data_IF_822386432828
#
_entry.id   IF_822386432828
#
_cell.length_a   1.000
_cell.length_b   1.000
_cell.length_c   1.000
_cell.angle_alpha   90.00
_cell.angle_beta   90.00
_cell.angle_gamma   90.00
#
_symmetry.space_group_name_H-M   'P 1'
#
loop_
_entity.id
_entity.type
_entity.pdbx_description
1 polymer ?
#
# COMPACT_ATOMS: atom_id res chain seq x y z
N UNK A 1 25.19 2.97 5.39
CA UNK A 1 23.74 3.72 6.03
C UNK A 1 22.83 2.59 6.12
N UNK A 2 22.71 2.38 7.00
CA UNK A 2 21.69 1.14 6.84
C UNK A 2 20.53 1.69 6.58
N UNK A 3 19.54 1.80 6.05
CA UNK A 3 18.37 1.86 5.79
C UNK A 3 17.59 0.87 6.51
N UNK A 4 16.87 1.58 7.66
CA UNK A 4 16.14 1.17 8.27
C UNK A 4 14.83 0.98 7.72
N UNK A 5 14.54 0.05 6.75
CA UNK A 5 13.03 -0.60 6.22
C UNK A 5 12.33 -0.32 7.52
N UNK A 6 11.34 0.69 7.57
CA UNK A 6 10.81 0.45 9.06
C UNK A 6 9.59 -0.41 8.51
N UNK A 7 9.20 -1.94 9.35
CA UNK A 7 8.26 -2.78 9.07
C UNK A 7 6.87 -1.75 8.94
N UNK A 8 5.93 -1.78 7.83
CA UNK A 8 4.75 -1.55 7.27
C UNK A 8 3.87 -1.72 8.89
N UNK A 9 3.14 -0.78 8.45
CA UNK A 9 2.03 -0.57 10.13
C UNK A 9 0.73 -1.89 9.71
N UNK A 10 0.97 -2.26 11.07
CA UNK A 10 -0.21 -3.89 11.05
C UNK A 10 -2.00 -3.16 11.11
N UNK A 11 -2.53 -4.22 10.77
CA UNK A 11 -3.94 -3.39 11.04
C UNK A 11 -4.49 -4.84 11.17
N UNK A 12 -5.58 -4.76 12.40
CA UNK A 12 -6.77 -6.37 12.22
C UNK A 12 -8.02 -5.58 11.94
N UNK A 13 -8.97 -6.81 11.46
CA UNK A 13 -9.87 -6.86 11.80
C UNK A 13 -10.26 -8.07 11.89
N UNK A 14 -10.37 -9.31 11.00
CA UNK A 14 -10.55 -10.47 11.32
C UNK A 14 -9.05 -11.57 10.81
N UNK A 15 -8.20 -11.08 10.33
CA UNK A 15 -7.22 -11.04 9.94
C UNK A 15 -5.83 -9.87 9.84
N UNK A 16 -4.63 -10.12 10.31
CA UNK A 16 -4.06 -9.45 10.23
C UNK A 16 -3.66 -9.02 9.28
N UNK A 17 -3.77 -7.48 8.66
CA UNK A 17 -2.67 -7.01 7.39
C UNK A 17 -2.01 -6.07 7.60
N UNK A 18 -0.80 -5.75 6.92
CA UNK A 18 0.27 -4.72 6.63
C UNK A 18 -0.81 -4.15 5.46
N UNK A 19 -0.43 -2.27 6.02
CA UNK A 19 -1.13 -1.56 4.95
C UNK A 19 -0.70 -0.42 5.13
N UNK A 20 -0.29 0.63 3.77
CA UNK A 20 0.09 1.72 3.99
C UNK A 20 -0.75 2.70 3.00
N UNK A 21 -0.91 4.11 3.51
CA UNK A 21 -1.63 4.94 3.06
C UNK A 21 -0.64 5.58 1.74
N UNK A 22 -1.33 5.40 0.68
CA UNK A 22 -0.87 5.86 -0.66
C UNK A 22 -1.38 7.49 -0.81
N UNK A 23 0.01 7.97 -0.57
CA UNK A 23 -0.25 9.53 -0.84
C UNK A 23 -0.23 9.93 -2.69
N UNK A 24 0.49 9.37 -3.64
CA UNK A 24 0.49 9.69 -4.67
C UNK A 24 0.93 8.29 -5.64
N UNK A 25 0.57 8.62 -6.64
CA UNK A 25 0.72 7.33 -7.55
C UNK A 25 1.14 7.63 -8.83
N UNK A 26 2.32 7.07 -9.20
CA UNK A 26 3.12 7.97 -10.31
C UNK A 26 2.68 6.42 -11.52
N UNK A 27 2.15 6.49 -12.19
CA UNK A 27 1.48 5.75 -13.40
C UNK A 27 2.61 6.18 -14.54
N UNK A 28 4.07 5.71 -14.31
CA UNK A 28 4.55 5.92 -15.30
C UNK A 28 4.74 5.30 -16.88
N UNK A 29 4.36 5.42 -18.00
CA UNK A 29 4.01 4.21 -19.20
C UNK A 29 5.15 4.36 -19.81
N UNK A 30 6.73 4.46 -19.07
CA UNK A 30 7.84 4.08 -19.42
C UNK A 30 8.56 3.01 -18.43
N UNK A 31 7.93 2.74 -17.52
CA UNK A 31 8.38 1.90 -15.97
C UNK A 31 7.26 1.60 -15.49
N UNK A 32 7.98 0.69 -14.42
CA UNK A 32 6.71 0.54 -13.80
C UNK A 32 6.11 1.42 -12.86
N UNK A 33 4.60 1.47 -12.53
CA UNK A 33 4.17 2.28 -11.97
C UNK A 33 4.88 2.35 -10.39
N UNK A 34 4.61 2.92 -9.88
CA UNK A 34 5.01 3.48 -8.22
C UNK A 34 4.04 4.44 -7.28
N UNK A 35 3.89 3.54 -6.27
CA UNK A 35 3.28 4.26 -4.97
C UNK A 35 4.02 4.99 -4.47
N UNK A 36 3.40 6.19 -3.90
CA UNK A 36 4.22 7.17 -2.41
C UNK A 36 3.56 7.12 -1.84
N UNK A 37 3.74 7.05 -0.73
CA UNK A 37 3.10 6.77 1.02
C UNK A 37 3.01 8.25 1.43
N UNK A 38 2.08 7.96 2.49
CA UNK A 38 1.94 9.30 3.24
C UNK A 38 2.61 9.46 4.71
N UNK A 39 3.19 8.19 4.93
CA UNK A 39 3.92 8.40 6.14
C UNK A 39 5.46 8.21 6.10
N UNK A 40 6.17 9.45 6.57
CA UNK A 40 7.51 9.53 6.15
C UNK A 40 8.31 8.56 6.76
N UNK A 41 9.18 7.92 6.32
CA UNK A 41 10.19 6.63 6.43
C UNK A 41 9.86 5.08 5.72
N UNK A 42 8.50 5.52 4.77
CA UNK A 42 8.51 4.18 3.34
C UNK A 42 9.15 4.90 2.35
N UNK A 43 9.98 4.41 1.44
CA UNK A 43 10.54 4.33 0.34
C UNK A 43 9.11 4.01 -0.49
N UNK A 44 8.81 4.67 -1.71
CA UNK A 44 8.19 4.30 -3.03
C UNK A 44 7.97 2.84 -3.14
N UNK A 45 7.30 2.31 -3.42
CA UNK A 45 7.09 1.18 -3.89
C UNK A 45 7.14 0.81 -5.14
N UNK A 46 7.27 0.26 -6.36
CA UNK A 46 7.11 0.19 -7.79
C UNK A 46 6.17 -1.45 -7.71
N UNK A 47 5.23 -1.75 -8.28
CA UNK A 47 4.28 -2.56 -8.70
C UNK A 47 4.11 -2.70 -10.01
N UNK A 48 3.78 -3.79 -10.11
CA UNK A 48 3.74 -4.62 -11.66
C UNK A 48 1.96 -4.19 -12.25
N UNK A 49 2.55 -3.87 -13.94
CA UNK A 49 1.21 -3.45 -14.27
C UNK A 49 -0.20 -4.26 -14.29
N UNK A 50 0.06 -5.71 -13.92
CA UNK A 50 -0.72 -6.36 -13.30
C UNK A 50 -1.46 -5.96 -12.59
N UNK A 51 -0.95 -5.62 -11.51
CA UNK A 51 -1.81 -5.34 -10.24
C UNK A 51 -2.23 -3.62 -10.22
N UNK A 52 -1.51 -2.68 -11.14
CA UNK A 52 -1.95 -1.82 -11.32
C UNK A 52 -3.56 -1.80 -11.53
N UNK A 53 -3.53 -2.69 -13.25
CA UNK A 53 -4.73 -2.86 -13.80
C UNK A 53 -6.02 -3.42 -13.23
N UNK A 54 -5.95 -4.05 -12.36
CA UNK A 54 -6.70 -5.13 -11.36
C UNK A 54 -7.00 -4.04 -10.79
N UNK A 55 -6.38 -3.60 -9.86
CA UNK A 55 -6.67 -2.80 -8.46
C UNK A 55 -6.71 -1.30 -8.63
N UNK A 56 -6.45 -0.48 -9.84
CA UNK A 56 -6.29 1.16 -10.05
C UNK A 56 -6.44 1.75 -9.17
N UNK A 57 -5.49 2.31 -8.28
CA UNK A 57 -4.37 2.72 -7.32
C UNK A 57 -4.97 3.97 -7.21
N UNK A 58 -5.60 4.42 -6.23
CA UNK A 58 -5.60 6.36 -6.10
C UNK A 58 -4.94 6.86 -5.00
N UNK A 59 -4.67 7.88 -5.03
CA UNK A 59 -4.53 8.64 -3.73
C UNK A 59 -5.29 8.73 -2.62
N UNK A 60 -4.51 8.55 -1.48
CA UNK A 60 -6.07 8.26 -0.59
C UNK A 60 -6.11 7.03 0.45
N UNK A 61 -6.16 5.94 -1.06
CA UNK A 61 -6.12 4.81 -0.77
C UNK A 61 -5.50 3.73 0.29
N UNK A 62 -4.99 2.74 0.03
CA UNK A 62 -4.38 1.64 1.26
C UNK A 62 -3.91 0.61 -0.22
N UNK A 63 -2.45 1.09 -0.18
CA UNK A 63 -1.63 -0.62 -0.18
C UNK A 63 -1.29 -1.39 0.78
N UNK A 64 -2.39 -2.74 0.65
CA UNK A 64 -2.65 -3.90 1.79
C UNK A 64 -1.70 -5.15 0.96
N UNK A 65 -0.97 -5.75 2.14
CA UNK A 65 -0.27 -6.94 2.20
C UNK A 65 -0.43 -8.03 3.19
N UNK A 66 -1.27 -8.76 3.03
CA UNK A 66 -1.78 -10.43 3.86
C UNK A 66 -0.83 -11.06 4.49
N UNK A 67 -0.54 -11.89 5.47
CA UNK A 67 0.76 -12.39 6.08
C UNK A 67 0.92 -13.92 4.84
N UNK A 68 0.33 -14.31 4.15
CA UNK A 68 0.07 -14.71 2.78
C UNK A 68 1.72 -14.23 1.49
N UNK A 69 1.38 -12.77 1.58
CA UNK A 69 2.00 -12.11 1.05
C UNK A 69 1.02 -11.91 -0.36
N UNK A 70 -0.15 -11.85 -0.59
CA UNK A 70 -1.14 -11.48 -1.34
C UNK A 70 -1.08 -10.09 -1.15
N UNK A 71 -1.48 -8.93 -2.12
CA UNK A 71 -1.33 -7.95 -2.26
C UNK A 71 -2.26 -7.28 -2.90
N UNK A 72 -3.29 -6.37 -2.57
CA UNK A 72 -4.46 -5.91 -2.57
C UNK A 72 -4.18 -4.27 -2.66
N UNK A 73 -5.52 -3.59 -2.93
CA UNK A 73 -5.62 -1.80 -2.71
C UNK A 73 -6.80 -2.34 -1.68
N UNK A 74 -6.93 -0.97 -1.18
CA UNK A 74 -7.99 -1.09 -0.67
C UNK A 74 -8.71 0.58 -0.65
N UNK A 75 -9.61 0.66 -0.95
CA UNK A 75 -10.40 2.51 -0.92
C UNK A 75 -10.04 2.72 0.66
N UNK A 76 -9.99 4.45 1.06
CA UNK A 76 -9.66 4.76 2.20
C UNK A 76 -10.55 4.70 3.27
N UNK A 77 -12.22 4.66 2.64
CA UNK A 77 -13.33 4.52 3.37
C UNK A 77 -13.91 2.81 3.93
N UNK A 78 -13.44 2.31 2.65
CA UNK A 78 -13.71 1.02 2.98
C UNK A 78 -12.83 -0.06 3.79
N UNK A 79 -11.54 1.06 3.94
CA UNK A 79 -9.99 0.55 4.83
C UNK A 79 -10.16 0.85 6.08
N UNK A 80 -10.73 2.54 6.89
CA UNK A 80 -10.74 2.76 7.62
C UNK A 80 -12.20 2.40 8.63
N UNK A 81 -13.34 2.21 7.87
CA UNK A 81 -14.39 1.75 8.46
C UNK A 81 -14.06 0.05 8.79
N UNK A 82 -13.41 -0.67 8.09
CA UNK A 82 -13.43 -2.16 7.89
C UNK A 82 -11.61 -2.57 9.27
N UNK A 83 -10.77 -1.64 9.14
CA UNK A 83 -9.25 -2.22 10.07
C UNK A 83 -9.63 -1.16 11.06
N UNK A 84 -8.36 -2.00 11.97
CA UNK A 84 -8.01 -0.78 13.00
C UNK A 84 -6.53 -1.29 13.20
N UNK A 85 -5.79 0.31 13.46
CA UNK A 85 -4.51 -0.29 12.96
C UNK A 85 -3.67 -0.48 14.81
N UNK A 86 -2.94 -1.68 14.84
CA UNK A 86 -2.42 -2.16 15.94
C UNK A 86 -1.02 -1.49 16.36
#
# INVERSE_FOLDING_TARGET
>A
MSEVMQEMPRYECHKQVWALKIKEVHDNKVTTPTLVFDEDGYAPISVDWDWYYKHKPHPGGYYVVYADGYKSYSPAKAFEDGYTRI
#
